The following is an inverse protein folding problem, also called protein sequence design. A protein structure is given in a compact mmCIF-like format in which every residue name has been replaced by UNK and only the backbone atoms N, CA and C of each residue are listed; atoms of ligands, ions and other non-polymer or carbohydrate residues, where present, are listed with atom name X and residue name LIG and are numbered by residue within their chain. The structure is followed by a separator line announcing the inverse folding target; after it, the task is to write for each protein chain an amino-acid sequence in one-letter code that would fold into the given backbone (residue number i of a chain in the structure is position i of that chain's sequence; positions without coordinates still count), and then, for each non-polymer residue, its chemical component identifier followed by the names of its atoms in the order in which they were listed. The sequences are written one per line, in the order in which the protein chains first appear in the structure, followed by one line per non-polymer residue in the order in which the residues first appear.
data_IF_068311765058
#
_entry.id   IF_068311765058
#
_cell.length_a   1.000
_cell.length_b   1.000
_cell.length_c   1.000
_cell.angle_alpha   90.00
_cell.angle_beta   90.00
_cell.angle_gamma   90.00
#
_symmetry.space_group_name_H-M   'P 1'
#
loop_
_entity.id
_entity.type
_entity.pdbx_description
1 polymer ?
#
# COMPACT_ATOMS: atom_id res chain seq x y z
N UNK A 1 11.39 -1.90 -7.63
CA UNK A 1 11.73 -3.17 -6.29
C UNK A 1 12.94 -3.82 -6.57
N UNK A 2 13.53 -3.42 -7.34
CA UNK A 2 15.15 -4.41 -7.27
C UNK A 2 16.18 -3.29 -6.69
N UNK A 3 16.08 -2.37 -6.74
CA UNK A 3 16.94 -1.25 -6.40
C UNK A 3 17.00 -1.08 -4.84
N UNK A 4 15.83 -1.95 -4.22
CA UNK A 4 15.20 -1.71 -2.81
C UNK A 4 15.87 -3.66 -1.91
N UNK A 5 15.35 -4.36 -2.98
CA UNK A 5 15.02 -5.64 -2.17
C UNK A 5 16.42 -6.54 -2.80
N UNK A 6 17.60 -5.74 -3.61
CA UNK A 6 18.94 -5.72 -4.20
C UNK A 6 18.61 -6.95 -5.23
N UNK A 7 19.58 -7.63 -5.74
CA UNK A 7 19.59 -8.19 -6.90
C UNK A 7 18.95 -9.50 -6.88
N UNK A 8 18.85 -10.13 -7.99
CA UNK A 8 18.25 -11.31 -8.47
C UNK A 8 19.29 -12.28 -8.94
N UNK A 9 20.62 -12.95 -8.12
CA UNK A 9 21.61 -13.95 -8.30
C UNK A 9 21.11 -14.80 -7.41
N UNK A 10 22.15 -16.25 -7.94
CA UNK A 10 21.79 -17.35 -7.12
C UNK A 10 22.14 -17.68 -5.54
N UNK A 11 22.44 -16.68 -5.02
CA UNK A 11 23.06 -16.17 -3.76
C UNK A 11 21.45 -16.16 -3.04
N UNK A 12 21.10 -14.91 -3.49
CA UNK A 12 19.57 -14.47 -2.74
C UNK A 12 18.46 -15.37 -3.26
N UNK A 13 18.33 -15.98 -4.19
CA UNK A 13 17.27 -16.81 -5.14
C UNK A 13 17.84 -18.21 -6.22
N UNK A 14 18.47 -19.08 -5.42
CA UNK A 14 18.91 -20.42 -5.50
C UNK A 14 18.16 -20.79 -7.01
N UNK A 15 17.01 -21.19 -7.23
CA UNK A 15 16.14 -21.56 -8.17
C UNK A 15 15.81 -20.58 -9.48
N UNK A 16 16.13 -19.68 -9.42
CA UNK A 16 16.72 -18.47 -10.42
C UNK A 16 16.72 -19.18 -12.09
N UNK A 17 17.82 -19.70 -11.72
CA UNK A 17 18.24 -20.59 -12.88
C UNK A 17 17.07 -21.66 -13.56
N UNK A 18 16.94 -22.15 -12.89
CA UNK A 18 15.38 -23.24 -12.79
C UNK A 18 14.40 -22.53 -13.62
N UNK A 19 14.67 -21.48 -13.91
CA UNK A 19 13.15 -20.19 -14.40
C UNK A 19 13.23 -20.35 -15.83
N UNK A 20 12.38 -20.43 -16.77
CA UNK A 20 12.27 -20.34 -18.17
C UNK A 20 12.53 -19.08 -18.77
N UNK A 21 12.78 -17.81 -18.14
CA UNK A 21 12.72 -16.82 -18.94
C UNK A 21 13.73 -16.39 -18.04
N UNK A 22 14.82 -16.72 -16.75
CA UNK A 22 15.69 -15.98 -16.20
C UNK A 22 17.03 -15.73 -16.85
N UNK A 23 16.82 -16.20 -17.88
CA UNK A 23 18.26 -16.32 -18.84
C UNK A 23 18.09 -14.21 -19.92
N UNK A 24 16.56 -14.59 -19.97
CA UNK A 24 16.52 -13.52 -20.80
C UNK A 24 16.08 -12.26 -20.08
N UNK A 25 16.21 -12.11 -19.26
CA UNK A 25 16.44 -11.14 -18.25
C UNK A 25 18.24 -10.70 -17.70
N UNK A 26 18.18 -9.47 -17.99
CA UNK A 26 19.37 -8.92 -17.36
C UNK A 26 19.47 -7.92 -16.41
N UNK A 27 19.81 -8.84 -15.30
CA UNK A 27 19.84 -8.00 -14.23
C UNK A 27 21.33 -7.10 -13.93
N UNK A 28 21.33 -6.23 -13.12
CA UNK A 28 22.07 -5.33 -12.58
C UNK A 28 22.95 -6.56 -11.68
N UNK A 29 24.18 -7.63 -11.91
CA UNK A 29 24.64 -7.68 -10.59
C UNK A 29 25.19 -6.85 -9.03
N UNK A 30 25.05 -7.82 -8.21
CA UNK A 30 25.36 -7.18 -6.93
C UNK A 30 24.84 -5.80 -6.38
N UNK A 31 23.17 -5.42 -6.61
CA UNK A 31 22.33 -4.70 -5.98
C UNK A 31 22.49 -5.04 -4.27
N UNK A 32 23.13 -4.79 -3.40
CA UNK A 32 22.71 -4.91 -1.92
C UNK A 32 21.59 -4.55 -1.60
N UNK A 33 20.54 -5.51 -0.88
CA UNK A 33 19.24 -5.01 -0.04
C UNK A 33 19.38 -3.93 1.12
N UNK A 34 18.73 -2.83 0.55
CA UNK A 34 18.79 -1.55 1.29
C UNK A 34 17.18 -1.26 1.94
N UNK A 35 16.44 -2.13 2.23
CA UNK A 35 15.01 -2.00 2.04
C UNK A 35 14.74 -1.71 3.65
N UNK A 36 15.60 -1.86 4.93
CA UNK A 36 15.49 -1.88 6.05
C UNK A 36 15.81 0.01 6.36
N UNK A 37 16.87 0.28 5.72
CA UNK A 37 17.59 1.73 5.41
C UNK A 37 16.20 2.60 4.68
N UNK A 38 15.58 2.35 3.67
CA UNK A 38 14.85 2.82 2.78
C UNK A 38 13.24 3.24 3.47
N UNK A 39 12.49 2.38 4.57
CA UNK A 39 11.15 2.09 5.00
C UNK A 39 11.99 2.73 6.55
N UNK A 40 12.74 2.52 6.81
CA UNK A 40 12.94 3.63 8.12
C UNK A 40 12.74 4.78 8.60
N UNK A 41 12.74 5.72 7.00
CA UNK A 41 12.13 7.10 7.07
C UNK A 41 10.91 7.04 7.14
N UNK A 42 10.51 6.26 6.64
CA UNK A 42 8.52 5.96 6.95
C UNK A 42 7.88 5.72 8.25
N UNK A 43 8.33 4.17 8.25
CA UNK A 43 8.01 3.30 9.46
C UNK A 43 8.78 3.17 10.50
N UNK A 44 8.23 3.94 11.53
CA UNK A 44 9.04 4.00 13.09
C UNK A 44 8.53 2.89 14.13
N UNK A 45 8.08 1.95 13.71
CA UNK A 45 8.07 0.65 14.15
C UNK A 45 9.09 -0.44 13.93
N UNK A 46 9.71 -0.79 14.84
CA UNK A 46 11.14 -1.68 14.33
C UNK A 46 10.24 -3.03 13.93
N UNK A 47 9.07 -3.55 14.16
CA UNK A 47 8.00 -4.85 14.64
C UNK A 47 7.72 -4.25 13.25
N UNK A 48 7.38 -3.68 12.64
CA UNK A 48 6.68 -3.32 11.36
C UNK A 48 7.49 -3.01 10.34
N UNK A 49 8.78 -3.42 10.14
CA UNK A 49 10.09 -2.62 9.31
C UNK A 49 10.08 -4.37 9.17
N UNK A 50 10.36 -5.10 10.30
CA UNK A 50 10.42 -6.41 10.49
C UNK A 50 9.53 -7.21 9.55
N UNK A 51 8.38 -7.42 9.28
CA UNK A 51 7.43 -7.56 8.79
C UNK A 51 7.62 -7.30 7.20
N UNK A 52 7.49 -6.29 7.14
CA UNK A 52 7.86 -5.82 5.67
C UNK A 52 8.74 -6.70 5.31
N UNK A 53 9.77 -6.40 6.24
CA UNK A 53 11.25 -7.00 5.44
C UNK A 53 11.08 -8.66 4.97
N UNK A 54 10.54 -9.06 5.89
CA UNK A 54 10.03 -10.92 5.60
C UNK A 54 8.81 -11.03 4.15
N UNK A 55 8.02 -9.97 4.40
CA UNK A 55 7.17 -9.99 2.85
C UNK A 55 8.13 -9.81 1.58
N UNK A 56 8.51 -8.69 1.90
CA UNK A 56 9.78 -8.47 0.54
C UNK A 56 11.10 -9.23 0.24
N UNK A 57 11.18 -10.66 0.75
CA UNK A 57 11.95 -11.71 0.15
C UNK A 57 11.58 -11.98 -1.24
N UNK A 58 12.72 -11.84 -1.86
CA UNK A 58 12.93 -11.91 -3.04
C UNK A 58 12.23 -13.92 -3.46
N UNK A 59 13.32 -14.46 -2.90
CA UNK A 59 12.85 -16.03 -2.91
C UNK A 59 11.29 -16.48 -2.02
N UNK A 60 10.34 -16.92 -3.03
CA UNK A 60 9.57 -17.33 -2.83
C UNK A 60 9.46 -18.83 -1.50
N UNK A 61 9.79 -19.03 -1.53
CA UNK A 61 10.11 -20.70 -0.31
C UNK A 61 10.15 -20.06 0.64
N UNK A 62 11.34 -18.37 1.01
CA UNK A 62 11.63 -18.13 1.88
C UNK A 62 10.63 -17.00 2.51
N UNK A 63 9.81 -16.46 1.53
CA UNK A 63 9.00 -15.36 1.93
C UNK A 63 7.47 -15.51 3.02
N UNK A 64 7.56 -14.85 3.67
CA UNK A 64 6.44 -15.41 4.83
C UNK A 64 5.08 -15.58 3.81
N UNK A 65 4.47 -16.74 4.61
CA UNK A 65 3.01 -17.10 3.93
C UNK A 65 1.87 -16.18 4.82
N UNK A 66 0.51 -16.10 4.57
CA UNK A 66 -0.75 -15.35 5.40
C UNK A 66 -0.47 -15.25 6.85
N UNK A 67 -0.51 -16.53 7.17
CA UNK A 67 -0.40 -17.27 8.37
C UNK A 67 0.64 -17.26 9.71
N UNK A 68 2.00 -17.34 9.22
CA UNK A 68 3.13 -16.92 9.72
C UNK A 68 3.48 -15.25 9.79
N UNK A 69 2.72 -14.69 8.81
CA UNK A 69 2.60 -12.81 8.76
C UNK A 69 1.33 -12.31 9.44
N UNK A 70 0.62 -13.40 10.08
CA UNK A 70 -0.68 -12.78 10.99
C UNK A 70 -0.32 -13.21 12.58
N UNK A 71 0.54 -14.27 12.36
CA UNK A 71 1.71 -14.74 13.42
C UNK A 71 3.09 -13.92 14.29
N UNK A 72 2.65 -12.78 13.49
CA UNK A 72 3.95 -11.70 13.82
C UNK A 72 4.29 -11.11 14.86
N UNK A 73 5.01 -10.84 15.66
CA UNK A 73 5.01 -9.83 16.78
C UNK A 73 4.48 -8.25 16.47
N UNK A 74 4.64 -8.10 15.57
CA UNK A 74 3.84 -6.53 15.12
C UNK A 74 2.82 -6.29 15.34
N UNK A 75 1.48 -7.61 15.24
CA UNK A 75 -0.02 -8.20 15.55
C UNK A 75 0.51 -8.35 17.00
N UNK A 76 1.41 -8.72 18.15
CA UNK A 76 1.19 -8.98 18.89
C UNK A 76 1.89 -7.52 19.98
N UNK A 77 2.75 -7.07 19.08
CA UNK A 77 2.68 -5.76 20.26
C UNK A 77 1.87 -4.79 20.26
N UNK A 78 2.55 -4.09 21.26
CA UNK A 78 1.30 -2.57 21.68
C UNK A 78 2.11 -1.26 20.43
N UNK A 79 1.36 -0.67 20.03
CA UNK A 79 -0.80 -0.71 20.21
C UNK A 79 -0.96 -1.51 19.69
N UNK A 80 -2.40 -2.66 20.19
CA UNK A 80 -2.99 -3.27 19.82
C UNK A 80 -3.62 -2.92 18.39
N UNK A 81 -3.48 -3.69 17.57
CA UNK A 81 -4.99 -3.58 16.24
C UNK A 81 -6.20 -2.64 16.51
N UNK A 82 -6.29 -1.45 16.04
CA UNK A 82 -7.81 -0.66 16.41
C UNK A 82 -8.48 -0.74 14.92
N UNK A 83 -9.63 0.17 15.36
CA UNK A 83 -10.78 0.06 14.29
C UNK A 83 -10.62 1.45 13.29
N UNK A 84 -10.83 0.50 11.97
CA UNK A 84 -10.68 1.37 11.03
C UNK A 84 -11.94 2.75 11.71
N UNK A 85 -12.65 2.90 12.05
CA UNK A 85 -13.48 3.98 12.50
C UNK A 85 -13.10 5.21 12.01
N UNK A 86 -11.62 5.72 12.92
CA UNK A 86 -11.50 7.03 12.66
C UNK A 86 -10.52 7.24 11.37
N UNK A 87 -10.08 6.03 10.93
CA UNK A 87 -9.24 6.25 9.64
C UNK A 87 -10.41 6.66 8.18
N UNK A 88 -11.93 6.19 8.38
CA UNK A 88 -12.69 6.43 7.47
C UNK A 88 -13.66 7.71 8.06
N UNK A 89 -13.63 7.96 9.11
CA UNK A 89 -13.94 9.58 9.58
C UNK A 89 -13.53 10.39 8.09
N UNK A 90 -12.64 10.12 7.92
CA UNK A 90 -12.26 11.37 7.03
C UNK A 90 -11.98 10.80 5.30
N UNK A 91 -12.50 10.10 4.96
CA UNK A 91 -12.93 9.99 4.09
C UNK A 91 -14.47 10.66 3.33
N UNK A 92 -13.83 11.66 2.90
CA UNK A 92 -14.94 12.16 2.34
C UNK A 92 -15.16 11.84 0.80
N UNK A 93 -16.60 11.43 -0.05
CA UNK A 93 -16.94 11.31 -1.04
C UNK A 93 -16.27 12.49 -2.04
N UNK A 94 -15.84 12.09 -3.25
CA UNK A 94 -15.95 13.77 -4.25
C UNK A 94 -17.14 14.49 -3.85
N UNK A 95 -18.47 14.26 -3.89
CA UNK A 95 -19.08 15.30 -3.48
C UNK A 95 -19.40 15.83 -1.87
N UNK A 96 -18.58 15.31 -1.00
CA UNK A 96 -18.70 16.03 0.18
C UNK A 96 -16.81 16.53 0.46
N UNK A 97 -16.10 16.51 -0.27
CA UNK A 97 -15.09 17.19 -0.35
C UNK A 97 -15.43 18.70 -0.76
N UNK A 98 -15.25 19.50 0.07
CA UNK A 98 -15.52 21.30 -0.06
C UNK A 98 -13.85 21.56 -0.65
N UNK A 99 -14.13 21.61 -1.91
CA UNK A 99 -13.26 22.59 -2.76
C UNK A 99 -13.04 24.30 -2.34
N UNK A 100 -11.74 24.21 -2.00
CA UNK A 100 -11.28 25.71 -1.97
C UNK A 100 -11.57 26.68 -2.71
N UNK A 101 -12.00 26.31 -3.51
CA UNK A 101 -13.14 27.06 -4.92
C UNK A 101 -14.63 26.46 -5.09
N UNK A 102 -15.26 25.76 -4.29
CA UNK A 102 -16.70 25.83 -4.25
C UNK A 102 -17.08 26.35 -3.03
N UNK A 103 -17.44 27.98 -3.04
CA UNK A 103 -18.07 28.38 -2.82
C UNK A 103 -19.55 28.18 -3.13
N UNK A 104 -20.23 27.11 -3.11
CA UNK A 104 -21.67 26.92 -2.86
C UNK A 104 -22.69 27.48 -1.86
N UNK A 105 -23.58 27.85 -1.78
CA UNK A 105 -24.18 28.36 -0.67
C UNK A 105 -24.88 27.22 0.07
N UNK A 106 -24.97 26.81 0.50
CA UNK A 106 -25.38 24.83 0.95
C UNK A 106 -27.11 25.26 0.79
N UNK A 107 -27.47 26.76 0.98
CA UNK A 107 -29.02 26.91 1.49
C UNK A 107 -29.67 26.93 0.34
N UNK A 108 -29.49 26.83 -1.22
CA UNK A 108 -30.24 27.38 -2.30
C UNK A 108 -30.76 25.97 -2.85
N UNK A 109 -30.11 24.70 -2.93
CA UNK A 109 -30.02 24.11 -4.20
C UNK A 109 -31.21 22.76 -3.28
N UNK A 110 -30.89 22.42 -2.53
CA UNK A 110 -31.54 21.03 -2.18
C UNK A 110 -32.76 21.08 -2.07
N UNK A 111 -33.41 21.99 -1.96
CA UNK A 111 -34.89 21.57 -1.67
C UNK A 111 -35.36 21.20 -3.10
N UNK A 112 -34.23 21.80 -4.07
CA UNK A 112 -34.74 21.61 -5.44
C UNK A 112 -34.51 20.11 -5.92
N UNK A 113 -33.42 19.70 -5.65
CA UNK A 113 -32.77 18.70 -5.59
C UNK A 113 -33.85 17.33 -5.44
N UNK A 114 -34.30 17.27 -4.17
CA UNK A 114 -35.58 16.46 -3.46
C UNK A 114 -36.88 16.48 -3.72
N UNK A 115 -37.01 17.40 -4.74
CA UNK A 115 -38.75 17.40 -5.39
C UNK A 115 -38.75 17.02 -6.87
N UNK A 116 -37.58 16.78 -7.62
CA UNK A 116 -37.68 15.98 -8.75
C UNK A 116 -37.77 16.75 -9.84
N UNK A 117 -37.85 18.19 -10.02
CA UNK A 117 -38.15 18.70 -11.18
C UNK A 117 -37.28 18.69 -12.53
N UNK A 118 -37.19 18.01 -13.31
CA UNK A 118 -36.43 17.64 -14.25
C UNK A 118 -36.93 18.93 -15.31
N UNK A 119 -35.81 20.01 -14.85
CA UNK A 119 -35.96 21.35 -16.01
C UNK A 119 -35.38 20.75 -17.22
N UNK A 120 -36.69 20.34 -18.39
CA UNK A 120 -36.20 20.65 -19.92
C UNK A 120 -35.37 21.29 -20.15
N UNK A 121 -33.93 21.23 -20.38
CA UNK A 121 -33.07 21.38 -21.77
C UNK A 121 -33.66 22.02 -23.04
N UNK A 122 -34.10 23.46 -22.74
CA UNK A 122 -34.44 24.04 -24.39
C UNK A 122 -33.67 24.09 -24.77
N UNK A 123 -33.93 23.55 -26.41
CA UNK A 123 -32.02 24.04 -27.09
C UNK A 123 -32.61 25.39 -27.91
#
# INVERSE_FOLDING_TARGET
MFKICGSFCEQTCPEISKLPFARKLVFRERLERCLIQRLATFVKDSAALDLIDKLLVLEPSRRFDAKQSLDHLFFSSDPAPSDLKKLLKGHRSMFALKSPFCTYPEKEWLPSILKGEQRHLRH
#
